data_IF_200902831732
#
_entry.id   IF_200902831732
#
_cell.length_a   1.000
_cell.length_b   1.000
_cell.length_c   1.000
_cell.angle_alpha   90.00
_cell.angle_beta   90.00
_cell.angle_gamma   90.00
#
_symmetry.space_group_name_H-M   'P 1'
#
loop_
_entity.id
_entity.type
_entity.pdbx_description
1 polymer ?
#
# COMPACT_ATOMS: atom_id res chain seq x y z
N UNK A 1 44.86 -23.34 -27.71
CA UNK A 1 43.86 -23.22 -28.70
C UNK A 1 42.97 -22.15 -27.66
N UNK A 2 42.88 -20.75 -27.91
CA UNK A 2 42.60 -19.89 -27.68
C UNK A 2 40.97 -19.41 -27.69
N UNK A 3 40.25 -18.99 -27.06
CA UNK A 3 38.79 -19.07 -26.93
C UNK A 3 38.08 -17.64 -28.18
N UNK A 4 37.42 -17.65 -28.88
CA UNK A 4 36.99 -16.41 -29.56
C UNK A 4 35.82 -15.81 -29.28
N UNK A 5 36.40 -14.51 -28.83
CA UNK A 5 35.40 -13.11 -28.08
C UNK A 5 34.50 -13.27 -29.80
N UNK A 6 33.34 -13.03 -29.13
CA UNK A 6 32.26 -12.63 -30.13
C UNK A 6 31.49 -11.56 -29.85
N UNK A 7 32.00 -10.30 -30.59
CA UNK A 7 31.69 -9.12 -30.56
C UNK A 7 30.18 -8.79 -30.50
N UNK A 8 29.54 -7.90 -29.73
CA UNK A 8 28.14 -7.71 -29.77
C UNK A 8 28.13 -6.73 -30.64
N UNK A 9 27.31 -6.19 -31.57
CA UNK A 9 27.41 -5.45 -32.65
C UNK A 9 26.08 -4.18 -31.77
N UNK A 10 26.10 -3.32 -31.41
CA UNK A 10 25.68 -2.37 -30.66
C UNK A 10 24.34 -1.77 -31.72
N UNK A 11 23.70 -1.73 -31.77
CA UNK A 11 22.08 -1.15 -32.57
C UNK A 11 22.20 0.31 -31.81
N UNK A 12 22.69 1.11 -32.43
CA UNK A 12 21.94 2.91 -32.04
C UNK A 12 20.95 3.28 -33.16
N UNK A 13 19.94 2.87 -31.96
CA UNK A 13 18.71 3.94 -32.88
C UNK A 13 18.74 5.42 -32.54
N UNK A 14 18.84 5.91 -32.99
CA UNK A 14 18.53 7.66 -33.10
C UNK A 14 17.79 8.30 -32.85
N UNK A 15 16.92 8.19 -31.97
CA UNK A 15 15.49 9.17 -31.71
C UNK A 15 15.92 10.67 -30.98
N UNK A 16 15.04 11.54 -31.26
CA UNK A 16 15.30 13.22 -31.20
C UNK A 16 15.35 13.79 -29.70
N UNK A 17 16.31 14.65 -29.58
CA UNK A 17 16.62 15.71 -28.56
C UNK A 17 15.30 15.71 -27.99
N UNK A 18 15.13 15.17 -26.63
CA UNK A 18 14.29 15.62 -25.20
C UNK A 18 15.12 14.99 -24.55
N UNK A 19 15.31 15.70 -23.81
CA UNK A 19 16.26 15.99 -22.20
C UNK A 19 16.16 14.28 -21.45
N UNK A 20 17.82 13.62 -21.95
CA UNK A 20 18.23 12.41 -21.25
C UNK A 20 18.39 12.91 -19.70
N UNK A 21 17.32 12.48 -18.60
CA UNK A 21 17.65 12.38 -17.43
C UNK A 21 18.27 11.58 -17.34
N UNK A 22 19.73 11.52 -17.15
CA UNK A 22 20.31 10.36 -16.73
C UNK A 22 20.50 9.90 -15.98
N UNK A 23 19.23 8.54 -15.76
CA UNK A 23 19.22 7.60 -15.03
C UNK A 23 20.49 6.91 -14.85
N UNK A 24 21.04 6.79 -13.23
CA UNK A 24 22.32 6.17 -13.43
C UNK A 24 21.56 4.52 -13.22
N UNK A 25 22.75 3.86 -13.85
CA UNK A 25 22.32 2.32 -14.36
C UNK A 25 22.27 1.82 -12.68
N UNK A 26 21.10 0.92 -12.88
CA UNK A 26 20.54 0.15 -11.90
C UNK A 26 21.96 -0.87 -11.18
N UNK A 27 21.66 -0.13 -10.05
CA UNK A 27 22.69 -1.16 -9.30
C UNK A 27 22.69 -2.76 -9.15
N UNK A 28 23.56 -3.60 -8.82
CA UNK A 28 23.37 -5.14 -8.96
C UNK A 28 22.41 -5.37 -7.63
N UNK A 29 22.27 -4.16 -6.72
CA UNK A 29 21.72 -4.50 -5.66
C UNK A 29 19.75 -4.70 -5.39
N UNK A 30 19.62 -3.85 -6.90
CA UNK A 30 18.15 -3.50 -6.88
C UNK A 30 17.01 -4.89 -7.71
N UNK A 31 15.97 -4.68 -6.51
CA UNK A 31 15.36 -6.04 -6.74
C UNK A 31 14.72 -5.84 -8.41
N UNK A 32 14.04 -7.06 -9.05
CA UNK A 32 14.11 -6.96 -10.30
C UNK A 32 12.89 -6.19 -10.57
N UNK A 33 11.92 -6.28 -9.80
CA UNK A 33 10.53 -5.50 -10.02
C UNK A 33 10.63 -4.24 -9.82
N UNK A 34 11.48 -3.41 -9.84
CA UNK A 34 11.72 -1.94 -9.31
C UNK A 34 12.72 -1.73 -10.55
N UNK A 35 12.83 -2.44 -11.42
CA UNK A 35 13.53 -2.23 -13.17
C UNK A 35 12.74 -1.38 -13.74
N UNK A 36 12.79 -0.75 -14.17
CA UNK A 36 11.98 0.12 -15.62
C UNK A 36 11.83 -1.11 -16.72
N UNK A 37 11.05 -1.30 -16.92
CA UNK A 37 10.75 -2.60 -18.11
C UNK A 37 10.50 -3.75 -17.22
N UNK A 38 10.33 -4.04 -16.42
CA UNK A 38 10.12 -5.68 -15.80
C UNK A 38 8.88 -6.00 -16.06
N UNK A 39 9.01 -7.46 -16.35
CA UNK A 39 7.62 -7.90 -17.22
C UNK A 39 7.26 -9.45 -16.48
N UNK A 40 7.81 -9.49 -15.21
CA UNK A 40 8.00 -11.09 -14.63
C UNK A 40 6.45 -11.49 -13.78
N UNK A 41 5.50 -10.22 -13.83
CA UNK A 41 4.35 -10.85 -13.28
C UNK A 41 3.03 -10.26 -14.38
N UNK A 42 2.02 -10.94 -14.86
CA UNK A 42 0.66 -10.94 -15.39
C UNK A 42 0.57 -9.69 -16.33
N UNK A 43 0.78 -8.43 -14.71
CA UNK A 43 0.19 -7.11 -15.23
C UNK A 43 1.30 -6.39 -15.63
N UNK A 44 2.41 -6.64 -15.02
CA UNK A 44 3.79 -5.69 -15.68
C UNK A 44 3.74 -6.55 -16.94
N UNK A 45 3.47 -7.26 -17.37
CA UNK A 45 4.22 -8.00 -18.65
C UNK A 45 3.30 -7.19 -19.94
N UNK A 46 2.08 -6.64 -19.56
CA UNK A 46 1.38 -5.64 -20.07
C UNK A 46 1.96 -4.43 -20.93
N UNK A 47 1.30 -3.64 -21.77
CA UNK A 47 1.47 -2.56 -22.16
C UNK A 47 1.18 -1.41 -20.98
N UNK A 48 1.78 -0.50 -21.00
CA UNK A 48 1.59 0.66 -20.12
C UNK A 48 0.22 1.76 -20.03
N UNK A 49 -0.67 1.54 -20.90
CA UNK A 49 -2.05 1.94 -21.24
C UNK A 49 -2.52 0.54 -20.24
N UNK A 50 -2.40 -0.37 -20.34
CA UNK A 50 -2.94 -1.51 -19.89
C UNK A 50 -2.73 -1.82 -18.52
N UNK A 51 -1.44 -1.98 -17.90
CA UNK A 51 -1.29 -1.79 -16.89
C UNK A 51 -2.29 -0.95 -16.12
N UNK A 52 -2.20 1.10 -16.34
CA UNK A 52 -3.02 1.87 -15.94
C UNK A 52 -4.09 1.63 -15.71
N UNK A 53 -4.86 1.00 -17.11
CA UNK A 53 -6.28 0.72 -16.96
C UNK A 53 -6.58 -0.41 -15.76
N UNK A 54 -5.81 -1.19 -15.25
CA UNK A 54 -5.76 -2.45 -14.34
C UNK A 54 -6.04 -1.90 -12.92
N UNK A 55 -4.89 -0.83 -12.89
CA UNK A 55 -4.56 -0.03 -11.84
C UNK A 55 -5.87 0.53 -11.08
N UNK A 56 -6.01 1.27 -12.44
CA UNK A 56 -7.96 2.18 -11.84
C UNK A 56 -9.01 1.22 -11.85
N UNK A 57 -8.84 0.14 -12.26
CA UNK A 57 -9.97 -0.77 -12.39
C UNK A 57 -9.87 -1.46 -10.71
N UNK A 58 -8.84 -1.48 -9.99
CA UNK A 58 -8.50 -1.95 -8.71
C UNK A 58 -8.80 -1.51 -7.99
N UNK A 59 -8.65 0.11 -8.44
CA UNK A 59 -8.99 1.35 -7.12
C UNK A 59 -10.59 1.73 -7.51
N UNK A 60 -10.71 1.74 -8.59
CA UNK A 60 -12.31 2.00 -8.76
C UNK A 60 -13.00 0.24 -8.07
N UNK A 61 -12.93 -0.37 -8.00
CA UNK A 61 -13.74 -1.40 -7.15
C UNK A 61 -13.25 -1.50 -5.97
N UNK A 62 -11.87 -1.06 -5.35
CA UNK A 62 -12.06 -0.60 -3.75
C UNK A 62 -12.74 0.44 -3.49
N UNK A 63 -12.66 1.30 -4.33
CA UNK A 63 -13.87 1.99 -4.00
C UNK A 63 -15.09 1.70 -3.85
N UNK A 64 -15.58 1.41 -4.81
CA UNK A 64 -16.93 0.87 -5.05
C UNK A 64 -17.62 -0.03 -3.69
N UNK A 65 -16.53 -0.97 -3.44
CA UNK A 65 -16.52 -1.93 -2.18
C UNK A 65 -16.25 -1.29 -1.14
N UNK A 66 -15.93 -0.14 -0.92
CA UNK A 66 -15.85 0.61 0.45
C UNK A 66 -17.38 1.79 0.68
N UNK A 67 -17.57 2.25 -0.61
CA UNK A 67 -19.33 2.89 -0.80
C UNK A 67 -20.32 2.00 -0.56
N UNK A 68 -20.44 0.87 -1.13
CA UNK A 68 -20.81 -0.27 -1.10
C UNK A 68 -21.25 -0.86 0.27
N UNK A 69 -19.58 -0.78 1.30
CA UNK A 69 -19.92 -1.28 3.17
C UNK A 69 -20.42 -0.79 3.42
N UNK A 70 -20.18 0.76 4.02
CA UNK A 70 -20.89 2.06 4.80
C UNK A 70 -22.49 2.21 4.06
N UNK A 71 -22.23 2.00 3.22
CA UNK A 71 -24.17 2.47 2.90
C UNK A 71 -25.01 1.08 2.93
N UNK A 72 -24.35 -0.01 2.72
CA UNK A 72 -25.47 -1.42 2.89
C UNK A 72 -24.85 -2.25 4.26
N UNK A 73 -24.06 -3.17 3.71
CA UNK A 73 -23.27 -4.10 4.05
C UNK A 73 -23.12 -3.64 5.78
N UNK A 74 -22.33 -2.29 6.28
CA UNK A 74 -21.69 -1.76 7.52
C UNK A 74 -23.35 -1.90 8.53
N UNK A 75 -24.38 -1.33 8.05
CA UNK A 75 -25.13 -1.15 8.87
C UNK A 75 -25.90 -2.57 9.30
N UNK A 76 -26.03 -3.54 8.41
CA UNK A 76 -26.26 -4.65 8.79
C UNK A 76 -25.86 -5.58 9.91
N UNK A 77 -24.21 -5.62 9.33
CA UNK A 77 -23.24 -6.09 10.15
C UNK A 77 -23.50 -5.76 11.55
N UNK A 78 -22.89 -3.93 11.94
CA UNK A 78 -23.74 -3.39 13.19
C UNK A 78 -25.06 -3.91 13.97
N UNK A 79 -25.92 -3.83 12.93
CA UNK A 79 -27.17 -4.35 13.75
C UNK A 79 -27.32 -5.82 13.85
N UNK A 80 -26.64 -6.64 12.94
CA UNK A 80 -26.45 -7.61 13.59
C UNK A 80 -25.37 -8.34 15.24
N UNK A 81 -24.37 -7.50 15.30
CA UNK A 81 -23.19 -7.74 15.56
C UNK A 81 -22.76 -6.55 16.60
N UNK A 82 -23.71 -6.10 17.34
CA UNK A 82 -23.35 -4.20 17.81
C UNK A 82 -22.49 -4.15 18.64
N UNK A 83 -22.43 -4.98 19.45
CA UNK A 83 -21.16 -5.68 20.38
C UNK A 83 -19.80 -5.53 19.88
N UNK A 84 -19.92 -6.49 19.05
CA UNK A 84 -18.03 -6.84 18.07
C UNK A 84 -17.96 -5.33 17.62
N UNK A 85 -18.52 -4.70 16.63
CA UNK A 85 -18.71 -3.44 16.03
C UNK A 85 -18.48 -2.07 16.97
N UNK A 86 -18.96 -1.92 18.27
CA UNK A 86 -18.97 -1.42 18.91
C UNK A 86 -17.73 -1.17 19.79
N UNK A 87 -17.40 -2.32 20.37
CA UNK A 87 -15.91 -2.99 21.02
C UNK A 87 -14.80 -2.78 19.90
N UNK A 88 -15.07 -3.35 18.86
CA UNK A 88 -13.58 -2.85 18.00
C UNK A 88 -13.21 -1.18 17.41
N UNK A 89 -14.72 -0.36 17.47
CA UNK A 89 -14.45 1.06 17.28
C UNK A 89 -14.06 1.57 18.70
N UNK A 90 -15.01 2.00 19.76
CA UNK A 90 -14.84 2.66 20.40
C UNK A 90 -14.50 1.80 22.00
N UNK A 91 -14.96 0.86 22.05
CA UNK A 91 -14.38 0.06 23.48
C UNK A 91 -13.64 -0.96 23.26
N UNK A 92 -12.83 -1.10 22.67
CA UNK A 92 -11.84 -1.95 21.97
C UNK A 92 -11.12 -1.52 21.29
N UNK A 93 -10.21 -0.68 21.20
CA UNK A 93 -8.99 0.30 20.06
C UNK A 93 -8.54 -0.75 19.01
N UNK A 94 -9.06 -1.55 18.91
CA UNK A 94 -8.60 -2.66 17.96
C UNK A 94 -8.15 -2.38 16.57
N UNK A 95 -9.12 -1.44 15.87
CA UNK A 95 -8.44 -0.75 14.72
C UNK A 95 -7.35 0.33 15.01
N UNK A 96 -7.25 1.13 15.42
CA UNK A 96 -6.65 1.90 16.28
C UNK A 96 -4.83 1.18 16.59
N UNK A 97 -5.04 -0.20 17.40
CA UNK A 97 -4.04 -0.65 17.31
C UNK A 97 -3.38 -1.53 16.83
N UNK A 98 -4.24 -1.85 15.10
CA UNK A 98 -3.98 -2.50 14.24
C UNK A 98 -2.83 -1.38 13.52
N UNK A 99 -3.52 -0.29 13.46
CA UNK A 99 -2.77 0.77 12.65
C UNK A 99 -1.57 0.92 13.85
N UNK A 100 -1.37 0.72 14.83
CA UNK A 100 -0.28 1.19 15.70
C UNK A 100 0.71 0.15 15.35
N UNK A 101 0.36 -1.19 15.38
CA UNK A 101 1.22 -2.18 14.91
C UNK A 101 2.02 -2.10 13.41
N UNK A 102 0.98 -1.58 12.70
CA UNK A 102 1.15 -1.68 11.02
C UNK A 102 2.21 -0.34 10.82
N UNK A 103 2.48 0.37 11.12
CA UNK A 103 3.10 1.54 11.55
C UNK A 103 4.51 0.87 12.33
N UNK A 104 4.79 0.55 13.23
CA UNK A 104 5.45 -0.42 14.19
C UNK A 104 6.48 -0.90 12.87
N UNK A 105 6.18 -2.16 12.35
CA UNK A 105 6.59 -2.61 11.17
C UNK A 105 7.21 -1.78 10.15
N UNK A 106 6.92 -0.79 9.86
CA UNK A 106 7.42 -0.28 9.25
C UNK A 106 9.05 0.06 9.66
N UNK A 107 8.89 0.24 11.14
CA UNK A 107 10.86 0.35 11.07
C UNK A 107 11.53 -0.74 11.43
N UNK A 108 10.12 -1.86 11.76
CA UNK A 108 11.12 -3.19 12.07
C UNK A 108 11.36 -4.18 10.81
N UNK A 109 10.55 -3.68 9.68
CA UNK A 109 11.07 -3.97 8.73
C UNK A 109 10.98 -2.84 7.30
N UNK A 110 11.87 -2.28 7.40
CA UNK A 110 12.01 -1.48 6.62
C UNK A 110 12.13 -1.68 5.44
N UNK A 111 12.86 -2.62 4.98
CA UNK A 111 13.42 -3.03 3.39
C UNK A 111 11.96 -3.45 2.85
N UNK A 112 11.22 -4.26 3.59
CA UNK A 112 9.97 -5.05 2.72
C UNK A 112 9.02 -4.12 2.44
N UNK A 113 8.89 -2.79 3.17
CA UNK A 113 7.94 -1.58 2.81
C UNK A 113 8.71 -0.59 1.52
N UNK A 114 9.70 -0.72 1.42
CA UNK A 114 10.75 0.03 0.38
C UNK A 114 10.28 -0.93 -1.13
N UNK A 115 10.49 -1.95 -0.72
CA UNK A 115 10.47 -2.91 -1.79
C UNK A 115 8.57 -2.96 -2.19
N UNK A 116 7.66 -2.51 -1.75
CA UNK A 116 6.43 -2.49 -2.23
C UNK A 116 6.43 -0.87 -2.78
N UNK A 117 7.37 -0.26 -2.43
CA UNK A 117 7.15 1.35 -3.19
C UNK A 117 6.85 1.16 -4.45
N UNK A 118 6.69 1.69 -5.67
CA UNK A 118 6.68 1.59 -6.97
C UNK A 118 7.60 2.38 -7.30
N UNK A 119 7.91 2.25 -7.90
CA UNK A 119 9.53 3.37 -8.58
C UNK A 119 8.92 3.89 -9.55
N UNK A 120 9.58 4.97 -10.07
CA UNK A 120 9.78 5.70 -10.77
C UNK A 120 9.11 5.54 -12.56
N UNK A 121 7.84 5.43 -12.72
CA UNK A 121 7.63 4.66 -14.72
C UNK A 121 6.57 3.81 -13.95
N UNK A 122 6.25 3.31 -12.92
CA UNK A 122 5.55 2.45 -12.81
C UNK A 122 4.35 2.79 -13.74
N UNK A 123 3.78 1.90 -14.01
CA UNK A 123 2.23 2.09 -14.81
C UNK A 123 2.20 3.02 -15.89
N UNK A 124 3.72 3.53 -16.15
CA UNK A 124 3.82 4.39 -17.26
C UNK A 124 3.59 5.88 -16.99
N UNK A 125 3.25 6.46 -15.06
CA UNK A 125 3.20 7.76 -15.38
C UNK A 125 3.84 7.84 -13.86
N UNK A 126 3.76 6.74 -12.70
CA UNK A 126 4.29 7.17 -11.28
C UNK A 126 5.37 7.88 -11.32
N UNK A 127 5.35 8.98 -10.58
CA UNK A 127 6.31 9.76 -10.10
C UNK A 127 6.17 10.36 -9.01
N UNK A 128 6.42 9.95 -7.69
CA UNK A 128 6.29 10.77 -6.81
C UNK A 128 7.56 11.30 -6.36
N UNK A 129 7.70 12.63 -5.64
CA UNK A 129 8.70 12.53 -5.06
C UNK A 129 9.01 12.35 -3.94
N UNK A 130 10.36 12.63 -3.48
CA UNK A 130 10.61 11.63 -2.38
C UNK A 130 11.42 10.43 -2.47
N UNK A 131 12.44 9.94 -1.53
CA UNK A 131 12.75 8.13 -1.46
C UNK A 131 12.03 7.49 -1.18
N UNK A 132 12.02 6.57 -1.40
CA UNK A 132 10.90 5.54 -0.89
C UNK A 132 10.99 5.09 0.76
N UNK A 133 12.41 5.24 1.67
CA UNK A 133 12.45 5.42 3.13
C UNK A 133 12.27 6.77 3.75
N UNK A 134 12.13 7.77 2.78
CA UNK A 134 11.26 8.37 3.52
C UNK A 134 9.91 8.58 3.37
N UNK A 135 9.20 7.75 2.20
CA UNK A 135 7.16 7.44 2.47
C UNK A 135 7.30 6.47 3.20
N UNK A 136 7.78 5.55 3.80
CA UNK A 136 8.09 4.11 5.09
C UNK A 136 8.48 4.74 5.60
N UNK A 137 9.27 5.51 6.23
CA UNK A 137 8.97 6.70 7.36
C UNK A 137 7.92 7.02 7.88
N UNK A 138 7.50 8.53 7.10
CA UNK A 138 6.87 9.16 7.44
C UNK A 138 5.35 8.50 7.43
N UNK A 139 4.33 7.45 6.62
CA UNK A 139 3.66 6.71 7.15
C UNK A 139 3.28 5.53 8.11
N UNK A 140 4.93 5.40 8.35
CA UNK A 140 4.65 4.93 9.42
C UNK A 140 4.89 5.21 10.65
N UNK A 141 5.25 6.83 11.12
CA UNK A 141 4.84 7.87 11.80
C UNK A 141 3.38 7.88 11.90
N UNK A 142 3.06 8.38 10.59
CA UNK A 142 1.54 8.66 10.79
C UNK A 142 0.37 7.27 11.14
N UNK A 143 0.69 6.10 10.58
CA UNK A 143 -0.20 5.34 11.19
C UNK A 143 0.10 4.75 12.99
N UNK A 144 0.90 5.52 13.31
CA UNK A 144 1.16 4.73 15.08
C UNK A 144 0.40 6.13 15.67
N UNK A 145 0.34 7.21 15.10
CA UNK A 145 0.10 8.20 15.77
C UNK A 145 -1.73 8.71 15.72
N UNK A 146 -1.43 8.10 14.31
CA UNK A 146 -2.98 8.08 14.09
C UNK A 146 -4.15 6.78 15.08
N UNK A 147 -3.40 6.06 15.06
CA UNK A 147 -3.43 4.25 15.43
C UNK A 147 -3.78 5.21 17.32
N UNK A 148 -3.16 5.50 17.88
CA UNK A 148 -2.93 6.41 19.38
C UNK A 148 -3.79 7.12 19.37
N UNK A 149 -4.08 8.21 18.34
CA UNK A 149 -5.15 9.06 18.58
C UNK A 149 -6.72 8.78 18.63
N UNK A 150 -6.62 7.45 17.75
CA UNK A 150 -8.06 6.64 17.23
C UNK A 150 -8.29 5.62 18.92
N UNK A 151 -7.34 5.35 19.19
CA UNK A 151 -7.33 4.46 20.38
C UNK A 151 -7.56 4.80 21.55
N UNK A 152 -7.05 6.61 21.73
CA UNK A 152 -7.32 6.97 22.61
C UNK A 152 -8.51 7.28 23.66
N UNK A 153 -9.83 7.51 22.20
CA UNK A 153 -11.04 7.82 22.48
C UNK A 153 -11.69 6.26 23.05
N UNK A 154 -11.13 5.84 23.18
CA UNK A 154 -11.51 4.19 23.94
C UNK A 154 -11.30 3.93 25.12
N UNK A 155 -10.24 4.79 25.94
CA UNK A 155 -9.46 4.86 27.48
C UNK A 155 -10.00 5.62 27.83
N UNK A 156 -11.41 5.15 28.37
CA UNK A 156 -12.02 5.66 29.42
C UNK A 156 -11.07 6.81 30.85
N UNK A 157 -9.90 6.29 30.90
CA UNK A 157 -8.98 6.83 32.19
C UNK A 157 -8.49 7.91 31.74
N UNK A 158 -8.47 8.13 29.97
CA UNK A 158 -8.00 9.55 29.58
C UNK A 158 -9.22 10.27 29.04
N UNK A 159 -9.03 11.48 29.66
CA UNK A 159 -9.65 12.86 29.58
C UNK A 159 -9.30 13.19 28.34
N UNK A 160 -9.81 12.64 26.87
CA UNK A 160 -9.14 13.15 25.91
C UNK A 160 -10.76 13.68 25.17
N UNK A 161 -10.02 14.90 24.18
CA UNK A 161 -10.76 15.51 23.56
C UNK A 161 -12.07 14.79 22.59
N UNK A 162 -13.33 14.75 22.26
CA UNK A 162 -13.63 14.23 21.09
C UNK A 162 -13.90 14.23 20.31
N UNK A 163 -12.77 15.50 19.63
CA UNK A 163 -12.51 15.59 18.37
C UNK A 163 -11.12 14.56 17.94
N UNK A 164 -10.65 14.46 18.94
CA UNK A 164 -9.33 13.70 18.63
C UNK A 164 -9.38 11.87 17.58
N UNK A 165 -10.69 11.24 18.32
CA UNK A 165 -10.14 10.12 17.62
C UNK A 165 -10.83 9.73 16.13
N UNK A 166 -12.43 10.81 16.14
CA UNK A 166 -12.70 10.82 14.57
C UNK A 166 -11.61 11.48 13.93
N UNK A 167 -11.06 12.51 13.74
CA UNK A 167 -10.13 13.28 13.18
C UNK A 167 -8.58 12.10 12.99
N UNK A 168 -8.33 11.60 14.03
CA UNK A 168 -7.15 10.45 13.83
C UNK A 168 -7.98 9.28 12.72
N UNK A 169 -9.08 9.10 12.98
CA UNK A 169 -9.66 8.08 11.76
C UNK A 169 -9.79 8.43 10.55
N UNK A 170 -9.94 9.71 10.48
CA UNK A 170 -10.00 10.56 9.38
C UNK A 170 -9.03 10.84 8.71
N UNK A 171 -7.39 10.48 9.21
CA UNK A 171 -6.12 10.84 8.85
C UNK A 171 -5.80 9.23 8.55
N UNK A 172 -6.61 8.67 9.29
CA UNK A 172 -5.72 7.21 8.92
C UNK A 172 -6.86 6.39 7.92
N UNK A 173 -7.97 7.18 7.66
CA UNK A 173 -9.06 6.97 6.03
C UNK A 173 -7.86 7.05 4.82
N UNK A 174 -7.71 8.81 5.08
CA UNK A 174 -6.40 9.63 3.60
C UNK A 174 -5.60 8.86 3.94
N UNK A 175 -4.89 8.48 4.68
CA UNK A 175 -3.31 7.45 4.71
C UNK A 175 -3.07 5.98 4.30
N UNK A 176 -4.78 5.90 4.45
CA UNK A 176 -4.66 4.52 3.91
C UNK A 176 -5.55 4.56 2.27
N UNK A 177 -6.12 5.64 1.57
CA UNK A 177 -5.97 5.89 0.58
C UNK A 177 -4.56 6.39 -0.15
N UNK A 178 -4.02 7.11 0.31
CA UNK A 178 -2.52 7.36 -0.20
C UNK A 178 -1.40 6.22 -0.05
N UNK A 179 -1.58 4.77 0.34
CA UNK A 179 -0.48 3.92 0.39
C UNK A 179 -1.34 2.60 -0.15
N UNK A 180 -2.62 3.05 -0.87
CA UNK A 180 -3.03 2.03 -1.75
C UNK A 180 -2.43 1.48 -3.13
N UNK A 181 -1.54 2.72 -3.73
CA UNK A 181 -0.52 2.40 -4.60
C UNK A 181 0.45 1.47 -4.27
N UNK A 182 1.17 1.59 -3.35
CA UNK A 182 2.02 0.46 -2.78
C UNK A 182 1.69 -1.08 -2.76
N UNK A 183 0.32 -1.14 -2.17
CA UNK A 183 -0.39 -2.42 -2.17
C UNK A 183 -0.97 -2.61 -3.49
N UNK A 184 -1.27 -1.98 -4.62
CA UNK A 184 -1.61 -2.61 -5.77
C UNK A 184 -0.08 -2.87 -6.54
N UNK A 185 1.04 -1.87 -6.28
CA UNK A 185 2.46 -2.49 -6.59
C UNK A 185 2.59 -3.54 -6.69
N UNK A 186 1.88 -4.53 -4.83
CA UNK A 186 2.64 -5.79 -4.97
C UNK A 186 1.67 -7.04 -5.98
N UNK A 187 0.49 -6.27 -6.46
CA UNK A 187 -0.21 -7.66 -7.45
C UNK A 187 -0.12 -7.05 -8.73
N UNK A 188 0.68 -5.96 -9.17
CA UNK A 188 1.29 -5.84 -10.84
C UNK A 188 2.54 -6.01 -10.94
N UNK A 189 3.17 -5.92 -10.10
CA UNK A 189 4.47 -5.98 -10.67
C UNK A 189 5.05 -7.00 -9.46
N UNK A 190 4.38 -8.12 -8.81
CA UNK A 190 5.09 -9.04 -7.90
C UNK A 190 5.46 -8.94 -6.66
N UNK A 191 5.72 -7.11 -6.00
CA UNK A 191 6.53 -6.70 -5.18
C UNK A 191 6.57 -7.55 -4.01
N UNK A 192 7.22 -8.37 -3.17
CA UNK A 192 7.26 -8.95 -1.99
C UNK A 192 6.17 -8.07 -0.92
N UNK A 193 5.81 -8.43 0.05
CA UNK A 193 5.48 -7.99 1.17
C UNK A 193 6.22 -7.58 2.48
N UNK A 194 5.86 -6.95 3.34
CA UNK A 194 6.68 -6.70 4.89
C UNK A 194 6.80 -7.82 5.46
N UNK A 195 8.21 -8.98 4.69
CA UNK A 195 8.49 -9.92 4.74
C UNK A 195 9.73 -9.26 5.52
N UNK A 196 10.46 -10.54 7.10
CA UNK A 196 12.05 -10.57 7.16
C UNK A 196 12.60 -10.53 5.77
N UNK A 197 13.98 -10.33 6.05
CA UNK A 197 14.76 -10.45 5.01
C UNK A 197 15.40 -12.06 4.59
N UNK A 198 15.14 -12.50 5.97
CA UNK A 198 15.38 -13.98 6.05
C UNK A 198 13.75 -14.95 5.95
N UNK A 199 13.18 -14.36 5.06
CA UNK A 199 11.97 -15.06 4.79
C UNK A 199 12.50 -16.12 3.24
N UNK A 200 11.39 -17.48 3.56
CA UNK A 200 11.34 -17.92 2.54
C UNK A 200 11.44 -17.42 1.13
N UNK A 201 12.18 -17.69 -0.06
CA UNK A 201 11.66 -17.32 -1.23
C UNK A 201 10.25 -17.35 -1.65
N UNK A 202 9.68 -18.87 -1.14
CA UNK A 202 7.99 -18.86 -1.18
C UNK A 202 7.16 -17.82 -0.80
N UNK A 203 7.43 -17.25 0.08
CA UNK A 203 6.85 -16.15 0.71
C UNK A 203 6.79 -14.98 0.01
N UNK A 204 7.60 -14.50 -0.75
CA UNK A 204 8.09 -13.64 -1.45
C UNK A 204 6.85 -12.67 -2.21
N UNK A 205 6.72 -14.09 -2.93
CA UNK A 205 5.54 -13.31 -3.89
C UNK A 205 3.97 -13.99 -3.00
N UNK A 206 2.69 -12.67 -3.09
CA UNK A 206 1.45 -13.26 -3.09
C UNK A 206 0.75 -13.96 -3.92
N UNK A 207 0.21 -15.02 -3.37
CA UNK A 207 -0.85 -15.62 -4.25
C UNK A 207 -1.96 -14.61 -4.62
N UNK A 208 -2.89 -14.93 -5.55
CA UNK A 208 -3.80 -14.44 -6.20
C UNK A 208 -5.16 -13.96 -4.90
N UNK A 209 -5.18 -15.13 -4.18
CA UNK A 209 -6.27 -15.03 -3.00
C UNK A 209 -5.92 -14.09 -1.82
N UNK A 210 -4.42 -14.34 -1.59
CA UNK A 210 -3.49 -13.47 -0.95
C UNK A 210 -3.82 -12.26 -1.14
N UNK A 211 -3.65 -11.04 -2.26
CA UNK A 211 -4.19 -10.11 -2.83
C UNK A 211 -6.03 -9.88 -2.52
N UNK A 212 -6.16 -10.57 -2.83
CA UNK A 212 -7.97 -10.56 -3.03
C UNK A 212 -8.31 -10.14 -1.16
N UNK A 213 -7.42 -10.91 -0.19
CA UNK A 213 -7.74 -10.64 0.91
C UNK A 213 -6.84 -9.42 1.64
N UNK A 214 -5.70 -8.64 1.10
CA UNK A 214 -6.32 -7.35 0.78
C UNK A 214 -6.48 -6.32 1.13
N UNK A 215 -7.11 -7.09 -0.39
CA UNK A 215 -8.24 -5.31 -0.88
C UNK A 215 -9.08 -5.60 -0.18
N UNK A 216 -9.51 -6.62 0.63
CA UNK A 216 -10.58 -6.81 1.68
C UNK A 216 -10.46 -5.98 2.68
N UNK A 217 -9.38 -6.41 3.25
CA UNK A 217 -8.91 -5.47 4.33
C UNK A 217 -8.76 -4.31 4.32
N UNK A 218 -8.64 -3.95 3.06
CA UNK A 218 -8.20 -2.41 2.84
C UNK A 218 -9.72 -1.93 2.74
N UNK A 219 -10.15 -2.52 1.99
CA UNK A 219 -11.91 -1.80 2.25
C UNK A 219 -12.54 -1.90 3.52
N UNK A 220 -12.61 -2.77 4.23
CA UNK A 220 -12.89 -2.85 5.90
C UNK A 220 -12.38 -1.81 6.52
N UNK A 221 -10.57 -1.58 6.47
CA UNK A 221 -10.16 -0.10 7.34
C UNK A 221 -10.81 1.19 6.62
N UNK A 222 -10.58 0.97 5.35
CA UNK A 222 -11.39 2.42 4.82
C UNK A 222 -12.78 2.83 5.47
N UNK A 223 -13.54 1.30 5.50
CA UNK A 223 -15.32 1.70 5.64
C UNK A 223 -15.14 1.98 7.25
N UNK A 224 -14.44 1.24 7.89
CA UNK A 224 -14.07 1.45 9.79
C UNK A 224 -13.62 2.90 9.77
N UNK A 225 -12.47 3.47 9.40
CA UNK A 225 -12.05 4.79 9.46
C UNK A 225 -12.74 5.76 9.01
N UNK A 226 -13.90 5.82 8.15
CA UNK A 226 -14.50 6.75 7.52
C UNK A 226 -16.36 6.53 8.73
N UNK A 227 -16.65 5.35 9.28
CA UNK A 227 -17.39 5.20 10.21
C UNK A 227 -16.98 5.75 11.70
N UNK A 228 -16.24 5.60 11.98
CA UNK A 228 -15.30 6.20 13.62
C UNK A 228 -15.58 8.23 13.16
N UNK A 229 -14.92 8.22 11.56
CA UNK A 229 -14.71 10.08 11.21
C UNK A 229 -16.09 10.35 11.53
N UNK A 230 -16.66 9.87 11.07
CA UNK A 230 -18.44 10.29 10.90
C UNK A 230 -19.32 9.89 12.00
N UNK A 231 -19.49 9.71 12.97
CA UNK A 231 -19.96 8.93 13.94
C UNK A 231 -21.53 9.88 13.68
N UNK A 232 -22.55 9.03 13.86
CA UNK A 232 -24.07 9.36 13.51
C UNK A 232 -24.45 10.58 14.74
N UNK A 233 -25.05 11.36 14.05
CA UNK A 233 -25.88 12.39 15.02
C UNK A 233 -26.86 11.80 15.97
#
# INVERSE_FOLDING_TARGET
>A
MRPTVTSFRRVTATRAVGEEVEANPPSVSDPPWTQPGYRGAVVSALDEPAQTAVLLAVWAGIGALTVGWCSNLGPEVEHALPTVMSWSRATWPVIGLTYVAAGAAHFALPGGFRDMFPHKGAWGWWNLPGSPEFHVAWSGVAEIVGGLGMASGALWFLDTPDWLAPTSAYGLFLLTLAVTPANTYMFTHNAPGPLPEDADESMQTLPWYGHCARAMLQVFLLATTWGVAHPPH
#
